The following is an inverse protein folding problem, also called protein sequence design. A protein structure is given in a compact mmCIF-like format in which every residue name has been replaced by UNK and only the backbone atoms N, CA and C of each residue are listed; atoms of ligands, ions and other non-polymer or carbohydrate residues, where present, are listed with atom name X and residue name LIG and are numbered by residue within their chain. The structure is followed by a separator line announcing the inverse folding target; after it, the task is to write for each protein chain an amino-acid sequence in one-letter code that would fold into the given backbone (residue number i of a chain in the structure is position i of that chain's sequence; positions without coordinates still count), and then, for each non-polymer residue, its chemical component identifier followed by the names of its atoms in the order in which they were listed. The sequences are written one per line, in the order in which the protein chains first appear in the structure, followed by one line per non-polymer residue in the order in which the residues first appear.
data_IF_261857993132
#
_entry.id   IF_261857993132
#
_cell.length_a   1.000
_cell.length_b   1.000
_cell.length_c   1.000
_cell.angle_alpha   90.00
_cell.angle_beta   90.00
_cell.angle_gamma   90.00
#
_symmetry.space_group_name_H-M   'P 1'
#
loop_
_entity.id
_entity.type
_entity.pdbx_description
1 polymer ?
#
# COMPACT_ATOMS: atom_id res chain seq x y z
N UNK A 1 -16.12 -6.81 -4.44
CA UNK A 1 -15.53 -7.36 -3.49
C UNK A 1 -15.42 -7.60 -1.93
N UNK A 2 -15.68 -8.48 -1.39
CA UNK A 2 -16.40 -9.14 0.04
C UNK A 2 -14.70 -9.22 0.48
N UNK A 3 -14.26 -8.53 1.75
CA UNK A 3 -13.12 -8.45 2.47
C UNK A 3 -13.32 -10.32 3.17
N UNK A 4 -14.49 -10.31 3.48
CA UNK A 4 -14.88 -12.05 4.36
C UNK A 4 -15.29 -13.07 3.19
N UNK A 5 -15.56 -12.66 2.18
CA UNK A 5 -15.29 -13.77 1.33
C UNK A 5 -14.72 -13.37 0.04
N UNK A 6 -13.32 -13.12 0.08
CA UNK A 6 -12.66 -12.37 -1.09
C UNK A 6 -12.19 -13.55 -2.01
N UNK A 7 -13.14 -13.20 -3.24
CA UNK A 7 -12.82 -14.25 -4.40
C UNK A 7 -11.37 -13.40 -5.36
N UNK A 8 -10.30 -14.68 -5.21
CA UNK A 8 -9.07 -14.40 -5.83
C UNK A 8 -9.60 -13.96 -7.83
N UNK A 9 -10.09 -14.73 -8.29
CA UNK A 9 -10.62 -14.23 -9.45
C UNK A 9 -11.07 -12.77 -9.96
N UNK A 10 -11.40 -12.46 -9.34
CA UNK A 10 -11.67 -10.61 -8.88
C UNK A 10 -11.05 -9.39 -9.65
N UNK A 11 -9.78 -10.04 -9.20
CA UNK A 11 -7.96 -9.41 -9.61
C UNK A 11 -7.38 -10.32 -10.83
N UNK A 12 -6.82 -9.26 -11.89
CA UNK A 12 -6.07 -9.73 -12.80
C UNK A 12 -4.52 -9.38 -12.41
N UNK A 13 -3.89 -10.18 -12.49
CA UNK A 13 -2.33 -10.40 -12.08
C UNK A 13 -1.68 -9.31 -13.32
N UNK A 14 -0.58 -8.39 -13.36
CA UNK A 14 -0.58 -8.09 -14.53
C UNK A 14 1.22 -7.56 -14.28
N UNK A 15 2.18 -8.21 -15.55
CA UNK A 15 2.96 -7.39 -14.86
C UNK A 15 4.00 -6.36 -16.37
N UNK A 16 3.75 -5.41 -15.73
CA UNK A 16 3.86 -4.17 -17.00
C UNK A 16 4.76 -2.62 -16.42
N UNK A 17 4.99 -1.94 -17.30
CA UNK A 17 5.79 -0.57 -16.74
C UNK A 17 4.66 0.46 -16.73
N UNK A 18 3.91 -0.11 -17.35
CA UNK A 18 2.63 1.19 -16.86
C UNK A 18 1.23 0.35 -17.04
N UNK A 19 0.29 0.76 -15.74
CA UNK A 19 -1.12 0.51 -15.86
C UNK A 19 -1.81 1.61 -16.23
N UNK A 20 -2.97 1.51 -16.68
CA UNK A 20 -4.08 2.28 -17.29
C UNK A 20 -4.86 1.92 -16.03
N UNK A 21 -5.56 2.55 -14.97
CA UNK A 21 -6.18 2.47 -14.12
C UNK A 21 -7.53 2.53 -15.10
N UNK A 22 -8.89 2.29 -15.11
CA UNK A 22 -10.49 2.11 -15.41
C UNK A 22 -10.85 3.34 -14.72
N UNK A 23 -11.85 4.46 -15.46
CA UNK A 23 -12.86 5.14 -14.35
C UNK A 23 -13.15 4.28 -13.44
N UNK A 24 -13.35 4.77 -12.24
CA UNK A 24 -14.32 4.91 -10.73
C UNK A 24 -13.22 3.56 -10.53
N UNK A 25 -12.53 2.82 -11.04
CA UNK A 25 -11.97 1.49 -10.33
C UNK A 25 -10.19 1.87 -9.80
N UNK A 26 -9.65 0.66 -9.25
CA UNK A 26 -8.42 0.88 -8.64
C UNK A 26 -7.64 -0.98 -8.87
N UNK A 27 -6.14 -0.60 -8.30
CA UNK A 27 -5.40 -1.40 -8.97
C UNK A 27 -4.78 -1.04 -7.54
N UNK A 28 -4.24 -2.93 -7.08
CA UNK A 28 -3.37 -3.27 -6.52
C UNK A 28 -1.95 -3.32 -6.57
N UNK A 29 -1.03 -2.70 -6.13
CA UNK A 29 0.81 -2.63 -6.51
C UNK A 29 1.42 -2.66 -5.21
N UNK A 30 2.45 -3.01 -5.31
CA UNK A 30 3.34 -2.72 -4.08
C UNK A 30 4.49 -1.87 -4.29
N UNK A 31 4.97 -1.63 -3.08
CA UNK A 31 6.57 -0.91 -3.17
C UNK A 31 7.75 -1.73 -4.04
N UNK A 32 8.66 -1.34 -4.59
CA UNK A 32 9.74 -1.48 -4.83
C UNK A 32 10.48 -2.04 -3.92
N UNK A 33 10.70 -1.06 -2.94
CA UNK A 33 11.08 -1.03 -1.24
C UNK A 33 10.62 -2.18 -0.24
N UNK A 34 11.51 -2.81 0.35
CA UNK A 34 11.17 -3.44 1.64
C UNK A 34 11.58 -2.80 2.66
N UNK A 35 10.34 -2.51 3.35
CA UNK A 35 10.61 -1.63 5.26
C UNK A 35 10.43 -2.90 6.07
N UNK A 36 11.75 -2.56 6.95
CA UNK A 36 11.63 -2.76 8.65
C UNK A 36 11.56 -1.49 9.10
N UNK A 37 10.25 -1.43 10.20
CA UNK A 37 9.88 -0.60 10.71
C UNK A 37 10.64 -1.06 12.15
N UNK A 38 11.31 0.04 12.60
CA UNK A 38 11.94 -0.19 14.23
C UNK A 38 10.29 0.26 15.23
N UNK A 39 10.88 -0.06 16.21
CA UNK A 39 9.40 -0.62 17.49
C UNK A 39 9.48 0.68 18.19
N UNK A 40 10.10 1.99 17.93
CA UNK A 40 9.82 3.24 18.62
C UNK A 40 8.94 4.21 16.54
N UNK A 41 9.01 3.44 16.09
CA UNK A 41 8.30 4.12 14.61
C UNK A 41 7.18 3.72 14.03
N UNK A 42 6.15 4.84 13.76
CA UNK A 42 4.88 4.89 13.06
C UNK A 42 5.24 5.44 11.59
N UNK A 43 4.71 4.75 10.23
CA UNK A 43 5.02 5.62 9.41
C UNK A 43 3.80 5.28 8.21
N UNK A 44 3.45 6.39 8.68
CA UNK A 44 2.52 7.23 7.42
C UNK A 44 2.84 7.42 5.80
N UNK A 45 2.07 6.38 4.78
CA UNK A 45 2.12 6.99 3.91
C UNK A 45 1.05 7.61 3.26
N UNK A 46 2.07 8.63 2.22
CA UNK A 46 1.15 9.65 1.70
C UNK A 46 0.92 10.03 0.13
N UNK A 47 0.14 9.68 -0.93
CA UNK A 47 0.05 10.19 -1.96
C UNK A 47 1.22 11.61 -2.45
N UNK A 48 1.94 11.19 -4.13
CA UNK A 48 2.38 12.41 -4.51
C UNK A 48 1.17 13.61 -5.50
N UNK A 49 1.86 15.05 -5.11
CA UNK A 49 0.93 16.01 -5.74
C UNK A 49 0.63 15.71 -7.08
N UNK A 50 1.88 14.79 -8.03
CA UNK A 50 1.67 14.79 -9.40
C UNK A 50 0.48 13.85 -9.75
N UNK A 51 0.15 12.41 -8.54
CA UNK A 51 -0.84 11.88 -9.44
C UNK A 51 -2.10 12.11 -8.46
N UNK A 52 -1.90 12.76 -7.22
CA UNK A 52 -2.78 13.72 -6.80
C UNK A 52 -3.76 14.15 -7.78
N UNK A 53 -3.19 15.02 -8.58
CA UNK A 53 -3.81 16.15 -9.53
C UNK A 53 -4.73 15.50 -10.90
N UNK A 54 -3.89 14.12 -10.96
CA UNK A 54 -4.92 13.43 -11.85
C UNK A 54 -6.06 12.22 -11.61
N UNK A 55 -6.42 12.68 -10.25
CA UNK A 55 -7.62 12.31 -9.59
C UNK A 55 -7.30 10.79 -8.80
N UNK A 56 -5.37 10.15 -8.67
CA UNK A 56 -5.18 9.17 -8.30
C UNK A 56 -4.99 9.60 -6.83
N UNK A 57 -5.71 8.47 -6.23
CA UNK A 57 -5.91 8.50 -4.90
C UNK A 57 -4.48 7.05 -4.62
N UNK A 58 -3.41 7.17 -4.02
CA UNK A 58 -2.68 6.20 -2.89
C UNK A 58 -3.67 5.72 -1.38
N UNK A 59 -4.07 5.04 -1.68
CA UNK A 59 -4.70 4.49 -0.20
C UNK A 59 -4.00 3.34 0.64
N UNK A 60 -3.21 3.66 1.83
CA UNK A 60 -2.45 3.07 2.35
C UNK A 60 -2.36 2.99 3.77
N UNK A 61 -2.60 1.72 4.21
CA UNK A 61 -2.95 1.84 6.15
C UNK A 61 -1.40 2.16 6.57
N UNK A 62 -1.45 2.60 7.71
CA UNK A 62 0.47 3.22 8.81
C UNK A 62 1.04 2.13 8.75
N UNK A 63 2.19 1.87 8.43
CA UNK A 63 2.62 0.81 8.87
C UNK A 63 3.28 1.01 10.11
N UNK A 64 3.07 0.18 11.08
CA UNK A 64 2.54 -0.04 12.66
C UNK A 64 4.45 -0.16 13.41
N UNK A 65 4.79 -0.02 14.35
CA UNK A 65 6.29 -0.19 15.03
C UNK A 65 6.60 -1.70 14.96
N UNK A 66 7.21 -2.02 14.86
CA UNK A 66 7.73 -3.04 14.21
C UNK A 66 7.46 -4.29 13.10
N UNK A 67 6.91 -3.62 12.20
CA UNK A 67 6.43 -4.14 10.65
C UNK A 67 7.53 -4.11 10.20
N UNK A 68 7.22 -5.45 9.51
CA UNK A 68 8.12 -5.72 8.25
C UNK A 68 7.41 -6.03 6.99
N UNK A 69 8.00 -5.86 5.35
CA UNK A 69 7.47 -6.06 4.10
C UNK A 69 7.64 -5.13 3.13
N UNK A 70 7.21 -5.56 1.84
CA UNK A 70 6.67 -4.89 1.06
C UNK A 70 5.21 -4.03 1.28
N UNK A 71 5.09 -2.89 1.05
CA UNK A 71 3.99 -2.63 1.34
C UNK A 71 2.97 -2.23 0.51
N UNK A 72 2.12 -2.55 0.40
CA UNK A 72 0.98 -2.85 -0.44
C UNK A 72 -0.01 -1.55 -0.67
N UNK A 73 0.27 -1.20 -2.23
CA UNK A 73 -0.21 0.27 -2.92
C UNK A 73 -2.06 0.02 -3.26
N UNK A 74 -2.56 0.46 -2.67
CA UNK A 74 -4.33 0.64 -3.24
C UNK A 74 -4.07 1.90 -4.38
N UNK A 75 -4.02 1.76 -5.47
CA UNK A 75 -4.32 3.07 -6.40
C UNK A 75 -5.98 3.34 -7.16
N UNK A 76 -6.41 4.33 -6.34
CA UNK A 76 -7.65 4.59 -6.88
C UNK A 76 -8.16 5.77 -7.75
N UNK A 77 -8.89 5.41 -8.97
CA UNK A 77 -9.22 6.26 -10.01
C UNK A 77 -10.48 6.80 -9.64
N UNK A 78 -10.58 8.12 -8.91
CA UNK A 78 -12.16 8.88 -8.66
C UNK A 78 -12.20 9.66 -9.95
N UNK A 79 -11.92 9.45 -10.83
CA UNK A 79 -12.28 10.56 -11.84
C UNK A 79 -13.37 9.40 -12.79
N UNK A 80 -14.02 10.57 -13.91
CA UNK A 80 -14.38 9.40 -15.11
C UNK A 80 -13.34 9.61 -16.00
N UNK A 81 -12.21 9.41 -16.13
CA UNK A 81 -11.55 9.20 -17.17
C UNK A 81 -10.52 7.89 -17.42
N UNK A 82 -9.62 7.18 -17.40
CA UNK A 82 -8.59 6.05 -17.65
C UNK A 82 -7.20 7.10 -16.76
N UNK A 83 -7.11 6.35 -16.19
CA UNK A 83 -5.41 7.18 -15.40
C UNK A 83 -4.81 6.43 -15.55
N UNK A 84 -3.16 7.09 -15.83
CA UNK A 84 -1.79 5.61 -15.94
C UNK A 84 -1.15 5.84 -14.84
N UNK A 85 -0.99 5.04 -14.16
CA UNK A 85 0.09 4.60 -13.12
C UNK A 85 1.42 3.98 -13.53
N UNK A 86 2.62 4.47 -13.44
CA UNK A 86 4.02 3.92 -14.08
C UNK A 86 4.83 3.21 -12.76
N UNK A 87 5.69 2.08 -13.72
CA UNK A 87 6.47 1.16 -12.22
C UNK A 87 7.94 2.17 -12.16
N UNK A 88 8.29 1.99 -11.30
CA UNK A 88 9.84 2.44 -10.70
C UNK A 88 9.77 3.58 -10.66
N UNK A 89 8.94 4.86 -10.20
CA UNK A 89 8.80 5.88 -9.62
C UNK A 89 8.15 6.66 -8.62
N UNK A 90 8.24 7.78 -7.77
CA UNK A 90 7.74 7.77 -6.97
C UNK A 90 6.35 8.10 -7.12
N UNK A 91 5.62 7.24 -6.76
CA UNK A 91 4.41 7.41 -6.84
C UNK A 91 3.58 7.66 -5.45
N UNK A 92 4.15 7.80 -4.08
CA UNK A 92 4.32 8.31 -3.42
C UNK A 92 5.18 8.78 -2.15
N UNK A 93 5.25 8.63 -0.98
CA UNK A 93 6.47 9.16 0.08
C UNK A 93 5.65 8.72 1.44
N UNK A 94 6.52 8.62 2.35
CA UNK A 94 6.94 8.18 3.69
C UNK A 94 7.22 9.14 4.26
N UNK A 95 6.07 9.30 6.04
CA UNK A 95 6.81 10.17 6.92
C UNK A 95 7.04 9.40 7.75
N UNK A 96 8.25 9.23 8.63
CA UNK A 96 8.53 8.35 10.12
C UNK A 96 8.56 9.47 11.01
N UNK A 97 7.29 8.70 11.99
CA UNK A 97 7.27 9.58 13.39
C UNK A 97 7.74 8.63 14.21
N UNK A 98 9.12 9.15 14.80
CA UNK A 98 9.36 8.63 15.87
C UNK A 98 8.88 8.83 17.10
N UNK A 99 8.50 7.80 17.88
CA UNK A 99 7.88 8.31 19.21
C UNK A 99 8.58 8.50 20.14
N UNK A 100 8.23 8.83 21.65
CA UNK A 100 9.40 9.28 22.63
C UNK A 100 10.06 8.00 23.22
N UNK A 101 9.19 6.60 23.08
CA UNK A 101 10.08 5.69 23.87
C UNK A 101 9.33 4.28 23.08
N UNK A 102 9.98 3.19 22.87
CA UNK A 102 9.19 1.94 21.99
C UNK A 102 7.93 1.56 22.36
N UNK A 103 6.86 1.23 21.15
CA UNK A 103 5.65 1.01 22.19
C UNK A 103 5.82 -0.44 22.44
N UNK A 104 4.50 -0.50 23.66
CA UNK A 104 4.20 -1.47 24.46
C UNK A 104 4.19 -2.94 23.56
N UNK A 105 3.56 -2.71 22.89
CA UNK A 105 3.43 -4.11 22.06
C UNK A 105 3.39 -3.67 20.58
N UNK A 106 3.69 -4.41 19.80
CA UNK A 106 4.39 -3.93 18.31
C UNK A 106 3.44 -4.97 17.02
N UNK A 107 3.46 -4.54 16.04
CA UNK A 107 3.01 -5.29 14.87
C UNK A 107 3.83 -7.17 15.13
N UNK A 108 4.78 -6.88 15.72
CA UNK A 108 5.22 -8.44 15.66
C UNK A 108 5.44 -8.98 16.86
N UNK A 109 4.59 -8.43 17.68
CA UNK A 109 4.58 -9.31 19.04
C UNK A 109 2.88 -10.07 19.01
N UNK A 110 1.71 -9.29 18.47
CA UNK A 110 1.00 -9.54 17.81
C UNK A 110 0.27 -10.72 16.32
N UNK A 111 1.90 -11.33 16.04
CA UNK A 111 1.76 -11.80 15.00
C UNK A 111 1.28 -11.67 13.35
N UNK A 112 0.91 -9.94 13.67
CA UNK A 112 0.30 -9.27 12.65
C UNK A 112 0.02 -10.35 10.98
N UNK A 113 -0.99 -10.38 10.41
CA UNK A 113 -0.97 -10.94 9.11
C UNK A 113 -0.36 -10.97 8.21
N UNK A 114 0.32 -9.56 7.94
CA UNK A 114 0.73 -9.08 6.81
C UNK A 114 2.51 -9.08 6.71
N UNK A 115 2.93 -9.51 8.16
CA UNK A 115 3.73 -9.61 8.67
C UNK A 115 5.23 -9.86 7.77
N UNK A 116 6.12 -9.66 6.79
CA UNK A 116 7.07 -10.19 5.76
C UNK A 116 6.59 -10.10 4.92
N UNK A 117 5.28 -9.75 4.56
CA UNK A 117 4.77 -9.95 2.90
C UNK A 117 5.11 -9.44 1.94
N UNK A 118 5.58 -10.34 1.05
CA UNK A 118 5.94 -10.55 -0.68
C UNK A 118 4.60 -10.28 -1.73
N UNK A 119 4.94 -9.53 -2.96
CA UNK A 119 4.19 -9.48 -3.81
C UNK A 119 3.14 -8.39 -3.45
N UNK A 120 2.26 -8.71 -4.19
CA UNK A 120 0.72 -7.47 -3.89
C UNK A 120 0.09 -8.61 -2.98
N UNK A 121 0.07 -8.66 -1.28
CA UNK A 121 -0.73 -9.67 -0.81
C UNK A 121 -2.46 -9.25 -1.07
N UNK A 122 -3.39 -9.87 -1.23
CA UNK A 122 -4.67 -10.24 -0.89
C UNK A 122 -4.75 -9.89 0.68
N UNK A 123 -6.17 -9.56 0.76
CA UNK A 123 -6.85 -9.30 1.81
C UNK A 123 -6.71 -10.90 2.83
N UNK A 124 -6.64 -11.16 4.29
CA UNK A 124 -6.44 -11.86 4.99
C UNK A 124 -7.43 -11.39 6.30
N UNK A 125 -8.57 -12.35 6.53
CA UNK A 125 -9.19 -12.33 7.72
C UNK A 125 -8.51 -13.13 9.31
#
# INVERSE_FOLDING_TARGET
VDPKNFDSSSFVDRKTDVCVIPPNSFALARTVEYFRVPRDVLVICLGKSTYARCGIIVNVTPLEPGWEGHVTLEFSNTTPLPAKIYANEGACQFLFLQGNEPCEVSYADRAGKYMGQRGVTLPKL
#
